data_IF_425943304959
#
_entry.id   IF_425943304959
#
_cell.length_a   1.000
_cell.length_b   1.000
_cell.length_c   1.000
_cell.angle_alpha   90.00
_cell.angle_beta   90.00
_cell.angle_gamma   90.00
#
_symmetry.space_group_name_H-M   'P 1'
#
loop_
_entity.id
_entity.type
_entity.pdbx_description
1 polymer ?
#
# COMPACT_ATOMS: atom_id res chain seq x y z
N UNK A 1 -14.04 -8.69 -0.53
CA UNK A 1 -14.30 -10.26 0.18
C UNK A 1 -15.96 -10.39 0.44
N UNK A 2 -17.05 -9.46 1.05
CA UNK A 2 -18.20 -9.66 1.29
C UNK A 2 -19.11 -10.11 0.12
N UNK A 3 -18.75 -9.73 -1.26
CA UNK A 3 -19.68 -10.04 -2.10
C UNK A 3 -19.02 -11.84 -2.23
N UNK A 4 -18.22 -12.34 -2.28
CA UNK A 4 -17.87 -13.61 -2.47
C UNK A 4 -17.54 -13.99 -3.68
N UNK A 5 -16.41 -13.51 -3.54
CA UNK A 5 -15.45 -14.35 -5.22
C UNK A 5 -15.09 -14.93 -5.17
N UNK A 6 -14.67 -16.31 -4.86
CA UNK A 6 -13.61 -17.39 -4.80
C UNK A 6 -14.39 -18.24 -5.68
N UNK A 7 -13.55 -18.56 -6.11
CA UNK A 7 -13.12 -19.16 -7.76
C UNK A 7 -13.42 -18.42 -8.56
N UNK A 8 -13.70 -17.10 -8.81
CA UNK A 8 -14.38 -16.06 -9.84
C UNK A 8 -13.07 -15.11 -10.13
N UNK A 9 -13.63 -14.49 -11.97
CA UNK A 9 -12.63 -13.46 -11.90
C UNK A 9 -13.58 -12.34 -11.60
N UNK A 10 -12.85 -11.36 -11.17
CA UNK A 10 -12.87 -9.48 -11.15
C UNK A 10 -12.83 -9.03 -11.79
N UNK A 11 -13.49 -8.54 -12.89
CA UNK A 11 -13.09 -7.77 -14.02
C UNK A 11 -13.07 -6.21 -13.98
N UNK A 12 -12.58 -5.10 -13.98
CA UNK A 12 -12.81 -3.80 -13.69
C UNK A 12 -13.69 -3.42 -14.93
N UNK A 13 -14.36 -2.14 -15.17
CA UNK A 13 -14.62 -1.24 -16.12
C UNK A 13 -15.41 -0.28 -15.39
N UNK A 14 -16.00 0.87 -16.11
CA UNK A 14 -16.49 2.30 -16.13
C UNK A 14 -15.69 3.30 -15.62
N UNK A 15 -16.32 4.16 -16.01
CA UNK A 15 -16.09 5.43 -15.98
C UNK A 15 -14.89 5.68 -15.03
N UNK A 16 -14.57 5.40 -13.94
CA UNK A 16 -13.71 5.47 -12.99
C UNK A 16 -11.90 4.99 -13.40
N UNK A 17 -12.50 3.73 -13.90
CA UNK A 17 -10.81 3.22 -14.51
C UNK A 17 -10.24 4.21 -15.36
N UNK A 18 -10.16 4.94 -16.17
CA UNK A 18 -9.26 5.74 -17.07
C UNK A 18 -8.46 6.88 -16.28
N UNK A 19 -9.24 6.94 -14.95
CA UNK A 19 -8.12 7.96 -14.03
C UNK A 19 -7.63 7.39 -13.37
N UNK A 20 -7.60 5.83 -13.03
CA UNK A 20 -6.57 5.25 -12.48
C UNK A 20 -5.15 4.91 -13.69
N UNK A 21 -3.76 5.67 -12.94
CA UNK A 21 -2.76 4.90 -13.74
C UNK A 21 -2.24 3.17 -13.86
N UNK A 22 -1.65 2.56 -14.12
CA UNK A 22 -0.80 1.66 -14.13
C UNK A 22 -0.52 0.94 -12.79
N UNK A 23 0.08 1.68 -12.43
CA UNK A 23 0.08 1.52 -10.95
C UNK A 23 -0.68 1.30 -9.62
N UNK A 24 -1.47 2.34 -10.01
CA UNK A 24 -2.83 2.22 -8.89
C UNK A 24 -3.74 0.82 -9.63
N UNK A 25 -3.93 0.20 -10.78
CA UNK A 25 -4.34 -0.85 -11.33
C UNK A 25 -3.51 -2.07 -10.83
N UNK A 26 -2.34 -1.93 -10.56
CA UNK A 26 -1.62 -2.79 -10.34
C UNK A 26 -1.59 -3.28 -8.83
N UNK A 27 -1.93 -2.33 -7.91
CA UNK A 27 -2.41 -2.50 -6.70
C UNK A 27 -3.33 -2.80 -6.37
N UNK A 28 -4.21 -2.93 -6.69
CA UNK A 28 -5.01 -3.04 -6.90
C UNK A 28 -5.96 -5.00 -7.05
N UNK A 29 -4.89 -5.27 -8.29
CA UNK A 29 -5.17 -6.15 -9.06
C UNK A 29 -3.69 -7.49 -7.72
N UNK A 30 -3.05 -6.49 -7.49
CA UNK A 30 -2.23 -7.08 -6.35
C UNK A 30 -2.77 -8.09 -5.18
N UNK A 31 -3.99 -7.46 -4.56
CA UNK A 31 -4.30 -7.87 -3.54
C UNK A 31 -5.48 -9.11 -3.74
N UNK A 32 -5.68 -9.43 -4.92
CA UNK A 32 -6.50 -10.50 -5.45
C UNK A 32 -6.70 -12.02 -4.86
N UNK A 33 -5.56 -12.15 -4.33
CA UNK A 33 -5.59 -13.20 -3.08
C UNK A 33 -6.78 -13.02 -2.05
N UNK A 34 -6.04 -11.40 -1.47
CA UNK A 34 -6.67 -11.22 0.23
C UNK A 34 -8.39 -11.21 -0.17
N UNK A 35 -8.51 -10.62 -1.04
CA UNK A 35 -9.97 -10.69 -1.18
C UNK A 35 -10.89 -12.50 -2.05
N UNK A 36 -9.90 -12.96 -2.60
CA UNK A 36 -10.28 -14.32 -2.99
C UNK A 36 -10.73 -14.45 -4.29
N UNK A 37 -10.65 -14.09 -4.84
CA UNK A 37 -11.01 -13.61 -6.65
C UNK A 37 -9.63 -14.95 -6.88
N UNK A 38 -9.75 -15.47 -8.03
CA UNK A 38 -8.89 -16.20 -9.24
C UNK A 38 -7.82 -15.35 -9.62
N UNK A 39 -8.94 -13.99 -10.62
CA UNK A 39 -7.63 -12.71 -10.88
C UNK A 39 -8.87 -11.76 -10.65
N UNK A 40 -7.80 -10.54 -11.31
CA UNK A 40 -8.50 -9.08 -11.14
C UNK A 40 -7.87 -8.77 -12.32
N UNK A 41 -8.51 -8.33 -13.15
CA UNK A 41 -8.60 -8.17 -14.27
C UNK A 41 -8.59 -6.71 -15.18
N UNK A 42 -7.80 -5.77 -15.46
CA UNK A 42 -8.26 -4.53 -16.09
C UNK A 42 -7.32 -4.64 -17.47
N UNK A 43 -8.86 -4.73 -18.18
CA UNK A 43 -8.15 -4.70 -19.90
C UNK A 43 -7.24 -3.70 -20.60
N UNK A 44 -6.67 -4.16 -21.30
CA UNK A 44 -5.72 -2.93 -21.95
C UNK A 44 -6.40 -2.20 -22.48
N UNK A 45 -6.11 -0.52 -22.71
CA UNK A 45 -6.54 0.70 -22.60
C UNK A 45 -5.26 1.24 -23.30
N UNK A 46 -5.39 2.59 -23.18
CA UNK A 46 -4.87 4.15 -23.45
C UNK A 46 -3.60 4.14 -22.69
N UNK A 47 -4.25 4.25 -21.23
CA UNK A 47 -3.40 4.60 -20.03
C UNK A 47 -2.38 3.09 -19.83
N UNK A 48 -2.97 1.95 -20.31
CA UNK A 48 -1.99 0.56 -20.22
C UNK A 48 -0.49 0.58 -21.60
N UNK A 49 -1.33 1.60 -22.75
CA UNK A 49 -0.04 1.87 -24.08
C UNK A 49 0.65 3.07 -23.38
N UNK A 50 0.55 4.13 -22.63
CA UNK A 50 1.16 4.77 -22.75
C UNK A 50 2.28 4.52 -21.15
N UNK A 51 1.62 3.69 -20.31
CA UNK A 51 2.57 3.12 -19.50
C UNK A 51 3.91 2.11 -20.04
N UNK A 52 3.58 1.36 -20.86
CA UNK A 52 4.67 0.79 -22.05
C UNK A 52 5.98 1.62 -22.30
N UNK A 53 5.23 2.64 -22.89
CA UNK A 53 5.75 4.03 -23.74
C UNK A 53 6.64 4.25 -22.30
N UNK A 54 6.23 4.88 -21.34
CA UNK A 54 7.06 5.06 -20.41
C UNK A 54 8.05 4.27 -19.66
N UNK A 55 7.66 2.74 -19.43
CA UNK A 55 8.68 2.32 -18.92
C UNK A 55 9.71 1.56 -20.38
N UNK A 56 9.74 2.58 -21.60
CA UNK A 56 10.99 2.25 -22.39
C UNK A 56 10.95 0.88 -23.07
N UNK A 57 9.73 0.58 -23.60
CA UNK A 57 9.22 -0.64 -24.42
C UNK A 57 9.29 0.27 -25.97
N UNK A 58 10.07 -0.92 -26.51
CA UNK A 58 10.56 -0.32 -28.35
C UNK A 58 9.20 0.34 -29.31
N UNK A 59 9.23 1.17 -29.66
CA UNK A 59 8.27 1.82 -30.30
C UNK A 59 7.18 0.86 -30.98
N UNK A 60 8.31 0.10 -32.27
CA UNK A 60 7.67 -1.23 -33.25
C UNK A 60 7.22 -2.15 -32.27
N UNK A 61 7.34 -2.13 -31.09
CA UNK A 61 6.73 -3.00 -30.19
C UNK A 61 5.47 -2.88 -29.63
N UNK A 62 5.52 -1.57 -29.40
CA UNK A 62 4.35 -0.69 -28.78
C UNK A 62 3.03 -0.39 -29.85
N UNK A 63 3.49 -0.25 -31.20
CA UNK A 63 2.46 -0.06 -32.45
C UNK A 63 1.80 -1.43 -32.51
N UNK A 64 2.68 -2.72 -32.91
CA UNK A 64 2.06 -4.34 -33.03
C UNK A 64 1.01 -4.42 -32.13
N UNK A 65 1.63 -3.74 -30.77
CA UNK A 65 0.55 -4.79 -29.21
C UNK A 65 -0.71 -3.91 -29.66
N UNK A 66 -0.83 -2.20 -29.84
CA UNK A 66 -2.08 -1.82 -30.46
C UNK A 66 -2.66 -2.36 -31.26
N UNK A 67 -2.22 -2.50 -32.31
CA UNK A 67 -2.92 -2.91 -33.56
C UNK A 67 -2.93 -4.24 -33.28
N UNK A 68 -2.60 -5.26 -33.29
CA UNK A 68 -3.27 -6.65 -32.67
C UNK A 68 -4.22 -6.61 -31.65
N UNK A 69 -4.03 -5.91 -30.26
CA UNK A 69 -5.54 -5.73 -30.03
C UNK A 69 -6.69 -5.02 -30.03
N UNK A 70 -6.56 -3.98 -31.17
CA UNK A 70 -7.67 -3.63 -32.04
C UNK A 70 -7.94 -4.45 -32.47
N UNK A 71 -7.25 -5.28 -33.56
CA UNK A 71 -7.65 -6.10 -34.77
C UNK A 71 -8.28 -7.15 -33.68
N UNK A 72 -8.26 -7.90 -32.90
CA UNK A 72 -8.52 -9.04 -31.96
C UNK A 72 -10.09 -8.58 -31.46
N UNK A 73 -9.87 -7.47 -31.21
CA UNK A 73 -11.22 -6.72 -30.00
C UNK A 73 -11.02 -6.90 -28.27
N UNK A 74 -9.79 -6.87 -28.62
CA UNK A 74 -9.28 -7.13 -26.84
C UNK A 74 -8.42 -5.35 -26.15
N UNK A 75 -8.68 -4.58 -27.09
CA UNK A 75 -8.41 -2.99 -27.23
C UNK A 75 -9.63 -2.25 -26.01
N UNK A 76 -9.44 -2.07 -24.87
CA UNK A 76 -10.63 -1.08 -24.29
C UNK A 76 -10.69 -0.10 -23.93
N UNK A 77 -12.16 0.77 -24.47
CA UNK A 77 -12.30 1.66 -23.90
C UNK A 77 -12.97 2.16 -23.22
N UNK A 78 -12.89 2.56 -22.03
CA UNK A 78 -13.30 2.35 -20.56
C UNK A 78 -14.53 3.32 -19.94
N UNK A 79 -14.02 4.58 -21.13
CA UNK A 79 -15.22 5.56 -21.57
C UNK A 79 -16.51 5.27 -22.39
N UNK A 80 -16.46 4.01 -23.09
CA UNK A 80 -17.71 3.52 -23.61
C UNK A 80 -18.26 2.34 -23.10
N UNK A 81 -19.47 2.57 -22.68
CA UNK A 81 -20.30 1.53 -21.93
C UNK A 81 -21.16 0.65 -22.98
N UNK A 82 -20.59 1.15 -24.18
CA UNK A 82 -21.18 0.20 -25.22
C UNK A 82 -20.54 -1.17 -25.41
N UNK A 83 -19.15 -0.84 -25.04
CA UNK A 83 -17.99 -2.28 -24.95
C UNK A 83 -18.53 -3.13 -23.83
N UNK A 84 -18.64 -3.02 -22.44
CA UNK A 84 -18.77 -3.31 -21.28
C UNK A 84 -19.40 -4.61 -21.95
N UNK A 85 -18.76 -5.77 -21.07
CA UNK A 85 -18.60 -7.53 -21.26
C UNK A 85 -20.41 -7.63 -19.86
N UNK A 86 -20.92 -8.69 -20.67
CA UNK A 86 -22.20 -9.11 -19.70
C UNK A 86 -21.28 -10.21 -19.27
N UNK A 87 -21.15 -9.34 -17.49
CA UNK A 87 -20.85 -10.01 -16.77
C UNK A 87 -21.89 -10.72 -15.82
N UNK A 88 -21.67 -11.74 -14.70
CA UNK A 88 -22.53 -12.58 -13.97
C UNK A 88 -23.30 -11.62 -13.10
N UNK A 89 -22.48 -11.06 -12.46
CA UNK A 89 -22.80 -9.71 -11.55
C UNK A 89 -22.25 -8.41 -11.37
N UNK A 90 -22.77 -7.16 -11.39
CA UNK A 90 -21.90 -5.89 -11.38
C UNK A 90 -22.22 -5.38 -9.28
N UNK A 91 -20.72 -5.01 -9.39
CA UNK A 91 -20.86 -4.61 -8.03
C UNK A 91 -20.09 -3.18 -8.19
N UNK A 92 -20.30 -2.12 -7.75
CA UNK A 92 -20.36 -0.80 -7.69
C UNK A 92 -19.46 -0.32 -6.87
N UNK A 93 -18.32 0.62 -6.82
CA UNK A 93 -17.44 1.70 -5.67
C UNK A 93 -17.84 3.05 -6.59
N UNK A 94 -18.32 3.50 -5.98
CA UNK A 94 -17.68 5.45 -6.10
C UNK A 94 -17.02 5.45 -5.60
N UNK A 95 -15.81 6.35 -6.33
CA UNK A 95 -14.33 6.59 -5.88
C UNK A 95 -14.52 7.58 -4.81
N UNK A 96 -15.81 8.69 -4.82
CA UNK A 96 -15.68 9.26 -3.82
C UNK A 96 -15.91 9.03 -2.30
N UNK A 97 -16.45 7.83 -2.26
CA UNK A 97 -17.05 7.06 -1.38
C UNK A 97 -15.27 6.51 -0.57
N UNK A 98 -13.74 6.36 -0.70
CA UNK A 98 -12.75 5.99 -0.38
C UNK A 98 -12.54 7.46 0.34
N UNK A 99 -11.97 6.91 1.61
CA UNK A 99 -11.29 7.40 2.94
C UNK A 99 -10.23 6.86 2.87
N UNK A 100 -9.00 7.95 3.75
CA UNK A 100 -8.28 7.36 4.00
C UNK A 100 -7.98 6.50 5.00
N UNK A 101 -7.60 5.20 4.31
CA UNK A 101 -7.94 4.19 5.93
C UNK A 101 -6.16 3.14 5.80
N UNK A 102 -6.25 2.10 6.88
CA UNK A 102 -5.46 1.49 6.81
C UNK A 102 -6.27 -0.01 7.38
N UNK A 103 -5.93 -1.05 7.09
CA UNK A 103 -6.16 -2.44 7.76
C UNK A 103 -5.53 -3.20 9.20
N UNK A 104 -6.78 -3.22 9.82
CA UNK A 104 -6.01 -4.70 10.85
C UNK A 104 -7.16 -4.35 12.11
N UNK A 105 -6.35 -4.40 13.44
CA UNK A 105 -5.10 -5.10 13.33
C UNK A 105 -4.63 -6.63 13.44
N UNK A 106 -5.35 -7.64 12.65
CA UNK A 106 -4.74 -8.90 11.93
C UNK A 106 -5.30 -9.03 10.70
N UNK A 107 -6.15 -9.00 10.07
CA UNK A 107 -6.58 -9.33 9.06
C UNK A 107 -6.43 -8.23 7.64
N UNK A 108 -6.44 -8.28 6.35
CA UNK A 108 -6.47 -6.99 5.27
C UNK A 108 -7.29 -6.71 5.42
N UNK A 109 -8.51 -7.29 5.30
CA UNK A 109 -10.04 -6.76 5.01
C UNK A 109 -10.50 -6.32 6.47
N UNK A 110 -10.03 -6.19 7.24
CA UNK A 110 -10.43 -4.79 8.80
C UNK A 110 -9.94 -3.71 8.46
N UNK A 111 -11.01 -3.11 7.29
CA UNK A 111 -10.40 -1.94 6.96
C UNK A 111 -10.88 -1.02 7.82
N UNK A 112 -9.95 0.06 8.71
CA UNK A 112 -10.43 1.04 9.53
C UNK A 112 -9.87 2.56 8.83
N UNK A 113 -11.03 3.72 9.08
CA UNK A 113 -10.67 4.62 8.53
C UNK A 113 -9.47 5.10 9.78
N UNK A 114 -8.74 6.02 9.05
CA UNK A 114 -7.69 6.90 9.40
C UNK A 114 -7.98 7.94 10.74
N UNK A 115 -9.65 8.38 10.54
CA UNK A 115 -9.99 9.11 11.27
C UNK A 115 -10.34 8.21 12.90
N UNK A 116 -10.83 7.05 12.61
CA UNK A 116 -11.39 6.30 13.53
C UNK A 116 -10.19 5.16 13.75
N UNK A 117 -9.02 5.40 13.65
CA UNK A 117 -7.74 4.41 14.35
C UNK A 117 -7.80 4.20 15.99
N UNK A 118 -7.52 5.44 16.18
CA UNK A 118 -7.22 5.32 17.72
C UNK A 118 -8.70 4.63 18.56
N UNK A 119 -9.90 4.85 18.23
CA UNK A 119 -10.98 4.69 19.01
C UNK A 119 -11.37 3.09 18.59
N UNK A 120 -10.65 2.95 17.33
CA UNK A 120 -10.35 1.18 17.00
C UNK A 120 -9.55 0.19 17.41
N UNK A 121 -8.53 1.23 17.83
CA UNK A 121 -7.64 0.64 18.98
C UNK A 121 -7.57 0.60 19.92
N UNK A 122 -8.22 1.83 20.89
CA UNK A 122 -8.70 1.72 22.29
C UNK A 122 -9.86 0.40 22.61
N UNK A 123 -10.73 0.12 21.48
CA UNK A 123 -12.15 -0.64 21.83
C UNK A 123 -11.49 -2.03 21.85
N UNK A 124 -9.91 -2.20 20.56
CA UNK A 124 -9.61 -3.17 20.71
C UNK A 124 -8.94 -3.74 21.93
N UNK A 125 -8.48 -3.07 22.69
CA UNK A 125 -7.54 -3.50 23.85
C UNK A 125 -8.40 -4.28 25.06
N UNK A 126 -9.73 -3.97 25.26
CA UNK A 126 -10.29 -3.90 25.95
C UNK A 126 -11.28 -5.82 25.23
N UNK A 127 -11.22 -5.61 23.72
CA UNK A 127 -12.53 -6.59 23.56
C UNK A 127 -11.99 -8.23 24.03
N UNK A 128 -12.84 -8.79 23.63
CA UNK A 128 -12.39 -10.36 23.75
C UNK A 128 -11.21 -10.72 22.28
N UNK A 129 -10.32 -11.40 22.86
CA UNK A 129 -9.25 -12.10 21.88
C UNK A 129 -9.95 -12.55 20.88
N UNK A 130 -9.44 -11.81 19.82
CA UNK A 130 -10.36 -12.21 18.09
C UNK A 130 -9.39 -11.40 17.49
N UNK A 131 -9.85 -11.15 16.60
CA UNK A 131 -9.42 -10.16 15.27
C UNK A 131 -9.31 -8.87 15.47
N UNK A 132 -10.34 -8.41 16.33
CA UNK A 132 -10.42 -7.15 16.65
C UNK A 132 -10.30 -6.87 18.55
N UNK A 133 -9.84 -7.67 18.64
CA UNK A 133 -9.51 -7.63 20.30
C UNK A 133 -8.40 -8.47 21.00
N UNK A 134 -7.74 -8.00 22.09
CA UNK A 134 -6.38 -8.23 22.51
C UNK A 134 -6.66 -8.33 24.10
N UNK A 135 -7.93 -8.76 23.99
CA UNK A 135 -8.49 -9.08 25.99
C UNK A 135 -7.35 -8.66 27.25
N UNK A 136 -6.70 -7.13 27.02
CA UNK A 136 -6.38 -6.62 27.89
C UNK A 136 -7.35 -5.82 28.68
N UNK A 137 -7.35 -6.60 30.54
CA UNK A 137 -7.64 -5.47 31.38
C UNK A 137 -8.21 -4.19 31.33
N UNK A 138 -9.07 -3.38 31.41
CA UNK A 138 -8.96 -2.34 30.85
C UNK A 138 -8.22 -1.21 32.23
N UNK A 139 -7.86 -1.39 33.00
CA UNK A 139 -7.06 -1.16 34.21
C UNK A 139 -5.55 -0.77 33.49
N UNK A 140 -5.36 -1.76 32.93
CA UNK A 140 -3.77 -2.26 32.23
C UNK A 140 -3.98 -1.34 30.53
N UNK A 141 -4.85 -0.95 30.27
CA UNK A 141 -4.84 -0.15 29.08
C UNK A 141 -3.94 1.35 29.09
N UNK A 142 -4.18 2.15 30.13
CA UNK A 142 -2.72 2.91 30.51
C UNK A 142 -1.60 2.74 30.30
N UNK A 143 -0.99 1.32 30.95
CA UNK A 143 0.31 0.82 30.88
C UNK A 143 1.31 1.46 30.12
N UNK A 144 2.33 1.88 30.64
CA UNK A 144 3.77 2.98 30.14
C UNK A 144 4.74 1.77 30.85
N UNK A 145 6.22 1.62 29.47
CA UNK A 145 7.04 1.21 30.35
C UNK A 145 7.96 1.65 29.82
N UNK A 146 9.23 1.78 30.72
CA UNK A 146 9.81 2.59 30.46
C UNK A 146 11.21 1.74 30.28
N UNK A 147 12.03 2.30 29.13
CA UNK A 147 13.47 1.39 28.54
C UNK A 147 14.43 2.65 28.13
N UNK A 148 15.40 1.92 28.05
CA UNK A 148 17.06 2.99 27.52
C UNK A 148 17.20 2.36 26.39
N UNK A 149 17.59 3.11 25.38
CA UNK A 149 17.90 2.98 23.90
C UNK A 149 18.79 4.26 23.70
N UNK A 150 20.35 3.45 23.22
CA UNK A 150 21.20 5.07 23.01
C UNK A 150 21.85 5.67 24.52
N UNK A 151 22.02 5.08 25.43
CA UNK A 151 21.55 6.04 26.85
C UNK A 151 20.81 7.15 26.77
N UNK A 152 19.72 7.34 26.24
CA UNK A 152 18.39 8.05 25.97
C UNK A 152 16.91 7.29 26.82
N UNK A 153 16.57 7.34 28.20
CA UNK A 153 15.50 6.82 27.99
C UNK A 153 14.03 7.43 27.39
N UNK A 154 13.59 6.19 27.32
CA UNK A 154 12.04 6.44 26.54
C UNK A 154 10.95 5.49 26.88
N UNK A 155 9.55 5.49 26.61
CA UNK A 155 8.88 5.31 27.26
C UNK A 155 8.15 4.36 26.10
N UNK A 156 7.04 3.46 25.98
CA UNK A 156 6.50 2.71 25.33
C UNK A 156 5.25 2.22 26.43
N UNK A 157 4.01 2.77 25.49
CA UNK A 157 2.49 2.76 25.53
C UNK A 157 2.12 1.59 24.85
N UNK A 158 0.80 1.01 25.09
CA UNK A 158 -0.19 0.33 24.05
C UNK A 158 -0.49 1.31 22.65
N UNK A 159 -0.31 0.66 21.65
CA UNK A 159 -0.09 1.56 20.45
C UNK A 159 1.21 2.56 20.13
N UNK A 160 2.13 2.04 20.51
CA UNK A 160 3.45 2.45 19.96
C UNK A 160 4.18 1.65 19.01
N UNK A 161 4.32 2.70 17.79
CA UNK A 161 5.15 1.82 17.03
C UNK A 161 6.19 1.60 16.96
N UNK A 162 6.67 0.68 17.00
CA UNK A 162 7.87 -0.34 17.23
C UNK A 162 8.85 -0.47 15.55
N UNK A 163 7.80 -1.18 14.42
CA UNK A 163 7.97 -1.09 13.12
C UNK A 163 7.24 -0.19 12.27
N UNK A 164 8.23 0.34 11.48
CA UNK A 164 7.48 1.21 10.30
C UNK A 164 8.25 1.21 8.71
N UNK A 165 7.50 0.16 8.15
CA UNK A 165 8.02 -0.32 7.35
C UNK A 165 7.54 -0.11 5.78
N UNK A 166 8.20 0.84 4.87
CA UNK A 166 7.70 0.96 3.39
C UNK A 166 8.27 -0.07 2.68
N UNK A 167 7.31 -1.19 2.31
CA UNK A 167 7.90 -2.73 1.85
C UNK A 167 6.58 -2.77 1.16
N UNK A 168 6.91 -3.51 0.72
CA UNK A 168 5.95 -4.77 -0.50
C UNK A 168 5.97 -3.82 -2.16
N UNK A 169 5.81 -5.26 -3.17
CA UNK A 169 5.74 -4.43 -4.42
C UNK A 169 4.24 -4.35 -4.27
N UNK A 170 3.34 -4.49 -3.82
CA UNK A 170 2.07 -3.99 -3.84
C UNK A 170 1.56 -2.28 -3.93
N UNK A 171 3.05 -1.36 -3.11
CA UNK A 171 2.85 -0.15 -3.33
C UNK A 171 3.91 0.31 -3.83
N UNK A 172 5.49 -0.40 -3.38
CA UNK A 172 6.80 0.16 -3.85
C UNK A 172 6.80 -0.06 -5.81
N UNK A 173 6.01 -0.32 -6.30
CA UNK A 173 5.80 -0.28 -7.77
C UNK A 173 5.07 0.87 -8.36
N UNK A 174 3.96 1.84 -7.34
CA UNK A 174 3.70 3.12 -7.45
C UNK A 174 4.20 4.19 -7.16
N UNK A 175 4.58 4.79 -8.15
CA UNK A 175 5.46 6.07 -7.69
C UNK A 175 4.58 7.40 -7.02
N UNK A 176 3.58 7.24 -7.34
CA UNK A 176 2.01 8.37 -6.41
C UNK A 176 2.74 8.08 -5.20
N UNK A 177 2.19 7.26 -4.60
CA UNK A 177 3.05 6.49 -3.29
C UNK A 177 3.80 6.95 -2.46
N UNK A 178 4.90 6.39 -3.41
CA UNK A 178 6.00 6.98 -3.10
C UNK A 178 6.90 7.89 -3.12
N UNK A 179 6.60 8.94 -3.90
CA UNK A 179 6.80 10.42 -4.15
C UNK A 179 6.21 10.78 -3.29
N UNK A 180 5.36 10.90 -3.38
CA UNK A 180 3.85 11.54 -1.30
C UNK A 180 4.64 11.05 -0.46
N UNK A 181 4.77 9.66 0.04
CA UNK A 181 6.09 9.58 0.88
C UNK A 181 7.43 10.27 0.63
N UNK A 182 8.71 10.62 0.08
CA UNK A 182 9.47 11.35 0.35
C UNK A 182 8.54 12.94 0.20
N UNK A 183 7.95 13.87 -0.23
CA UNK A 183 7.44 14.80 -0.30
C UNK A 183 7.00 15.07 1.47
N UNK A 184 6.37 14.22 2.05
CA UNK A 184 5.70 14.01 3.46
C UNK A 184 7.26 14.31 3.85
N UNK A 185 8.13 13.22 3.97
CA UNK A 185 9.43 13.34 4.68
C UNK A 185 9.99 14.67 4.51
N UNK A 186 10.10 15.10 3.39
CA UNK A 186 10.68 17.17 3.32
C UNK A 186 9.74 17.70 3.78
N UNK A 187 8.42 17.45 3.73
CA UNK A 187 7.86 18.75 4.54
C UNK A 187 8.06 18.34 5.97
N UNK A 188 7.86 17.19 6.27
CA UNK A 188 8.13 17.39 7.94
C UNK A 188 9.56 17.20 8.23
N UNK A 189 10.67 17.24 7.55
CA UNK A 189 11.82 17.57 8.19
C UNK A 189 12.07 19.24 8.24
N UNK A 190 11.53 19.24 7.04
CA UNK A 190 11.64 21.02 6.98
C UNK A 190 10.62 21.77 8.13
N UNK A 191 10.11 21.14 8.69
CA UNK A 191 8.70 21.20 9.64
C UNK A 191 9.56 21.26 11.37
N UNK A 192 11.08 20.44 11.37
CA UNK A 192 11.85 20.03 12.48
C UNK A 192 11.14 18.88 13.26
N UNK A 193 10.31 18.27 12.84
CA UNK A 193 9.97 17.03 12.35
C UNK A 193 11.18 15.56 13.02
N UNK A 194 11.13 14.77 14.08
CA UNK A 194 11.90 13.88 13.55
C UNK A 194 10.94 12.23 14.05
N UNK A 195 11.96 11.27 13.95
CA UNK A 195 11.88 9.65 14.21
C UNK A 195 12.13 9.73 15.44
N UNK A 196 11.51 8.76 16.31
CA UNK A 196 12.32 8.37 17.76
C UNK A 196 13.10 7.11 17.19
N UNK A 197 14.49 6.88 17.85
CA UNK A 197 15.31 6.48 17.18
C UNK A 197 15.84 4.84 17.41
N UNK A 198 14.21 4.50 18.44
CA UNK A 198 14.28 3.34 18.22
C UNK A 198 13.49 2.08 17.85
N UNK A 199 12.43 3.14 16.43
CA UNK A 199 11.27 2.47 15.68
C UNK A 199 12.74 2.35 14.90
N UNK A 200 12.09 0.89 14.51
CA UNK A 200 12.77 0.32 13.40
C UNK A 200 12.01 0.03 11.67
N UNK A 201 12.75 1.74 11.65
CA UNK A 201 12.65 1.94 9.79
C UNK A 201 12.57 1.45 8.70
N UNK A 202 12.17 1.39 7.69
CA UNK A 202 12.82 0.60 6.69
C UNK A 202 12.36 0.84 5.19
N UNK A 203 12.85 0.85 4.48
CA UNK A 203 12.56 0.86 3.27
C UNK A 203 12.97 -0.08 2.29
N UNK A 204 11.99 -1.03 1.57
CA UNK A 204 12.33 -2.22 0.83
C UNK A 204 11.72 -2.14 -0.45
N UNK A 205 12.16 -1.40 -1.34
CA UNK A 205 11.68 -1.31 -2.53
C UNK A 205 11.43 -2.53 -3.48
N UNK A 206 10.71 -2.55 -4.44
CA UNK A 206 10.61 -3.76 -5.54
C UNK A 206 11.65 -3.56 -6.60
N UNK A 207 12.16 -2.79 -6.80
CA UNK A 207 13.17 -2.29 -8.00
C UNK A 207 13.89 -1.45 -7.85
N UNK A 208 15.40 -1.06 -8.40
CA UNK A 208 16.44 -0.71 -8.46
C UNK A 208 16.34 1.03 -9.10
N UNK A 209 14.79 1.23 -9.41
CA UNK A 209 13.56 2.72 -10.08
C UNK A 209 12.94 3.32 -9.06
N UNK A 210 12.74 2.59 -8.50
CA UNK A 210 12.49 3.19 -7.30
C UNK A 210 13.27 4.41 -6.34
N UNK A 211 14.51 4.06 -6.51
CA UNK A 211 15.53 4.52 -5.46
C UNK A 211 16.17 5.35 -6.34
N UNK A 212 15.88 5.04 -7.86
CA UNK A 212 16.47 6.33 -8.68
C UNK A 212 15.44 7.49 -9.00
N UNK A 213 14.20 7.84 -8.64
CA UNK A 213 13.47 8.94 -8.84
C UNK A 213 13.38 8.86 -7.49
N UNK A 214 13.28 8.59 -6.64
CA UNK A 214 13.39 9.83 -5.29
C UNK A 214 14.58 10.02 -4.95
N UNK A 215 16.11 9.39 -5.74
CA UNK A 215 17.03 10.37 -5.40
C UNK A 215 17.25 11.44 -6.54
N UNK A 216 16.68 11.27 -7.74
CA UNK A 216 16.36 12.43 -8.78
C UNK A 216 15.55 13.90 -8.36
N UNK A 217 14.64 13.03 -7.90
CA UNK A 217 13.38 14.13 -7.34
C UNK A 217 14.14 14.96 -5.89
N UNK A 218 15.27 14.42 -5.22
CA UNK A 218 15.62 15.14 -4.05
C UNK A 218 14.76 14.93 -2.87
N UNK A 219 13.93 13.96 -2.89
CA UNK A 219 13.49 13.50 -1.64
C UNK A 219 14.06 12.45 -0.81
N UNK A 220 15.34 11.78 -1.42
CA UNK A 220 15.89 10.36 -0.72
C UNK A 220 16.36 10.93 0.80
N UNK A 221 17.28 12.09 0.94
CA UNK A 221 17.85 12.68 1.90
C UNK A 221 16.99 13.18 3.32
N UNK A 222 15.67 12.87 2.94
CA UNK A 222 14.58 13.35 4.01
C UNK A 222 14.18 12.28 4.27
N UNK A 223 13.62 11.13 3.38
CA UNK A 223 13.70 9.56 3.94
C UNK A 223 14.65 9.43 4.67
N UNK A 224 16.03 9.56 4.07
CA UNK A 224 17.59 8.33 5.21
C UNK A 224 17.11 9.23 6.70
N UNK A 225 16.63 10.77 6.64
CA UNK A 225 16.58 11.65 8.10
C UNK A 225 15.65 10.99 8.56
N UNK A 226 14.46 10.60 8.35
CA UNK A 226 13.28 10.16 9.17
C UNK A 226 14.13 8.52 9.48
N UNK A 227 14.82 7.94 8.86
CA UNK A 227 15.05 6.34 9.20
C UNK A 227 14.95 5.69 8.11
N UNK A 228 14.28 5.93 6.82
CA UNK A 228 13.40 5.23 5.73
C UNK A 228 14.86 5.33 4.57
N UNK A 229 16.30 4.50 5.05
CA UNK A 229 17.16 4.27 4.26
C UNK A 229 16.69 3.01 3.09
N UNK A 230 17.21 2.86 2.02
CA UNK A 230 16.93 1.63 1.68
C UNK A 230 17.85 0.55 1.83
N UNK A 231 16.49 -0.47 3.22
CA UNK A 231 17.51 -1.57 3.42
C UNK A 231 17.84 -3.02 2.51
N UNK A 232 17.23 -2.84 1.40
CA UNK A 232 17.55 -3.91 0.51
C UNK A 232 16.02 -3.81 -0.44
N UNK A 233 16.50 -4.74 -1.88
CA UNK A 233 15.49 -4.83 -3.25
C UNK A 233 14.70 -6.13 -2.68
N UNK A 234 13.33 -6.55 -2.59
CA UNK A 234 13.03 -7.82 -2.01
C UNK A 234 11.94 -7.40 -1.20
N UNK A 235 10.74 -8.83 -0.60
CA UNK A 235 9.90 -8.82 0.16
C UNK A 235 10.18 -8.19 1.59
N UNK A 236 11.23 -8.49 1.74
CA UNK A 236 11.71 -8.04 3.42
C UNK A 236 10.76 -8.45 4.43
N UNK A 237 9.93 -7.24 4.75
CA UNK A 237 9.08 -6.97 6.15
C UNK A 237 7.84 -7.33 5.74
N UNK A 238 7.37 -7.35 4.24
CA UNK A 238 6.11 -8.17 3.60
C UNK A 238 5.63 -9.25 3.99
N UNK A 239 6.76 -10.50 3.73
CA UNK A 239 6.59 -11.96 3.97
C UNK A 239 7.18 -12.13 5.77
N UNK A 240 7.02 -10.99 6.51
CA UNK A 240 7.55 -11.60 7.71
C UNK A 240 9.08 -11.51 7.81
N UNK A 241 10.04 -10.79 7.16
CA UNK A 241 11.72 -11.01 6.90
C UNK A 241 12.05 -9.61 7.64
N UNK A 242 10.90 -9.50 8.62
CA UNK A 242 11.21 -8.03 9.10
C UNK A 242 12.79 -7.93 10.43
N UNK A 243 13.32 -9.02 10.43
CA UNK A 243 14.65 -8.78 11.47
C UNK A 243 14.20 -8.90 12.92
N UNK A 244 15.43 -8.27 13.72
CA UNK A 244 15.32 -8.75 15.30
C UNK A 244 14.57 -6.90 15.80
N UNK A 245 13.98 -6.63 16.64
CA UNK A 245 14.05 -5.20 17.30
C UNK A 245 15.09 -5.48 18.18
N UNK A 246 15.53 -4.13 18.73
CA UNK A 246 16.38 -3.91 19.49
C UNK A 246 16.12 -4.82 20.95
N UNK A 247 16.51 -5.45 21.62
CA UNK A 247 16.57 -5.99 22.88
C UNK A 247 15.95 -5.63 24.11
N UNK A 248 16.11 -4.09 24.08
CA UNK A 248 15.56 -3.00 25.26
C UNK A 248 14.21 -2.72 24.87
N UNK A 249 13.67 -3.28 23.53
CA UNK A 249 12.23 -3.12 23.22
C UNK A 249 11.38 -4.10 23.29
N UNK A 250 12.26 -5.56 23.36
CA UNK A 250 11.42 -6.92 22.80
C UNK A 250 10.84 -7.43 24.54
#
# INVERSE_FOLDING_TARGET
RQVGVVGKFVEFFGPGVPHLSIADRATIANMCPEYGATAAFFPVDEVSIQYLVQTGRDDEKIKHIRKYLQAVGMFRDFSDSSQDPAFTQIVELDLQTVVPCCSGPKRPQDKVEVSEMKKDFETCLGAKQGFKGFQIAPERHSNRVKFVYNDKEFELTHGSVVIAAITSCTNTSNPSVMLGAGLLAKKAVEAGLTVKPYIKTSLSPGSGVVTYYLRESGVMPFLAQLGFDVVGYGCMTCIGNSGPLPESIV
#
